data_IF_485688148814
#
_entry.id   IF_485688148814
#
_cell.length_a   1.000
_cell.length_b   1.000
_cell.length_c   1.000
_cell.angle_alpha   90.00
_cell.angle_beta   90.00
_cell.angle_gamma   90.00
#
_symmetry.space_group_name_H-M   'P 1'
#
loop_
_entity.id
_entity.type
_entity.pdbx_description
1 polymer ?
#
# COMPACT_ATOMS: atom_id res chain seq x y z
N UNK A 1 -26.93 -34.31 -49.68
CA UNK A 1 -25.90 -34.22 -48.44
C UNK A 1 -24.84 -33.83 -48.85
N UNK A 2 -24.08 -33.22 -48.48
CA UNK A 2 -22.58 -33.17 -49.06
C UNK A 2 -21.70 -33.88 -48.32
N UNK A 3 -20.31 -34.08 -49.22
CA UNK A 3 -19.08 -34.87 -48.91
C UNK A 3 -18.07 -34.81 -48.30
N UNK A 4 -18.05 -35.55 -47.48
CA UNK A 4 -16.69 -34.93 -46.34
C UNK A 4 -15.20 -34.73 -47.41
N UNK A 5 -14.51 -33.46 -47.12
CA UNK A 5 -12.90 -33.51 -47.87
C UNK A 5 -11.96 -34.35 -46.59
N UNK A 6 -11.10 -35.36 -47.15
CA UNK A 6 -10.35 -35.33 -46.31
C UNK A 6 -9.37 -35.07 -45.56
N UNK A 7 -9.34 -35.16 -44.28
CA UNK A 7 -7.77 -33.89 -43.78
C UNK A 7 -6.80 -34.51 -44.26
N UNK A 8 -5.26 -33.60 -44.34
CA UNK A 8 -4.05 -33.79 -44.37
C UNK A 8 -3.56 -32.46 -44.82
N UNK A 9 -2.70 -31.63 -43.90
CA UNK A 9 -1.45 -31.05 -44.00
C UNK A 9 -1.04 -30.78 -42.36
N UNK A 10 0.18 -31.47 -41.76
CA UNK A 10 0.98 -31.60 -40.79
C UNK A 10 1.27 -29.88 -40.76
N UNK A 11 0.97 -29.09 -39.68
CA UNK A 11 1.70 -27.62 -39.59
C UNK A 11 3.37 -28.12 -38.73
N UNK A 12 4.37 -27.96 -39.15
CA UNK A 12 5.63 -27.87 -38.88
C UNK A 12 5.25 -26.43 -37.69
N UNK A 13 5.08 -26.60 -37.19
CA UNK A 13 5.37 -25.20 -35.58
C UNK A 13 6.90 -25.58 -35.45
N UNK A 14 7.68 -24.03 -36.14
CA UNK A 14 8.68 -23.55 -35.81
C UNK A 14 8.42 -22.91 -34.15
N UNK A 15 9.32 -23.26 -33.56
CA UNK A 15 9.67 -22.80 -32.17
C UNK A 15 10.27 -21.60 -31.91
N UNK A 16 9.77 -20.42 -32.00
CA UNK A 16 10.47 -19.05 -31.75
C UNK A 16 10.54 -19.15 -30.42
N UNK A 17 12.21 -19.16 -29.83
CA UNK A 17 12.50 -18.88 -28.16
C UNK A 17 12.76 -17.64 -28.67
N UNK A 18 11.72 -16.98 -27.89
CA UNK A 18 12.11 -15.24 -27.33
C UNK A 18 12.49 -15.55 -26.03
N UNK A 19 13.87 -14.85 -25.87
CA UNK A 19 14.59 -14.72 -24.75
C UNK A 19 13.97 -13.70 -24.28
N UNK A 20 13.52 -13.66 -22.65
CA UNK A 20 13.34 -12.77 -21.90
C UNK A 20 14.30 -11.47 -21.59
N UNK A 21 13.68 -10.35 -21.97
CA UNK A 21 14.84 -8.94 -21.86
C UNK A 21 14.78 -8.80 -21.07
N UNK A 22 16.03 -8.86 -20.18
CA UNK A 22 16.12 -8.59 -18.59
C UNK A 22 16.01 -7.31 -18.65
N UNK A 23 15.27 -6.23 -18.29
CA UNK A 23 14.69 -4.85 -18.04
C UNK A 23 15.64 -5.11 -16.47
N UNK A 24 16.96 -4.72 -16.06
CA UNK A 24 17.21 -4.28 -15.22
C UNK A 24 17.00 -2.53 -14.88
N UNK A 25 15.75 -2.59 -13.74
CA UNK A 25 15.85 -1.66 -13.23
C UNK A 25 17.02 -0.59 -12.65
N UNK A 26 17.43 0.38 -13.58
CA UNK A 26 18.50 1.05 -13.05
C UNK A 26 18.09 1.67 -11.77
N UNK A 27 19.10 1.41 -10.30
CA UNK A 27 18.50 1.89 -9.25
C UNK A 27 18.52 3.55 -9.43
N UNK A 28 17.96 4.30 -8.98
CA UNK A 28 17.76 5.82 -8.66
C UNK A 28 18.53 6.23 -8.02
N UNK A 29 19.86 6.96 -8.83
CA UNK A 29 20.65 8.18 -8.21
C UNK A 29 20.21 9.23 -7.85
N UNK A 30 19.38 8.95 -6.66
CA UNK A 30 19.56 10.66 -6.03
C UNK A 30 20.59 11.17 -5.90
N UNK A 31 20.88 12.63 -6.65
CA UNK A 31 22.30 13.17 -6.47
C UNK A 31 22.52 13.60 -4.92
N UNK A 32 23.75 13.41 -4.69
CA UNK A 32 24.09 13.65 -3.45
C UNK A 32 24.17 15.22 -3.14
N UNK A 33 23.54 15.40 -2.05
CA UNK A 33 23.31 16.88 -1.96
C UNK A 33 24.38 17.54 -1.64
N UNK A 34 24.54 18.31 -2.69
CA UNK A 34 25.80 19.45 -2.06
C UNK A 34 25.48 20.40 -1.39
N UNK A 35 25.41 20.34 -0.61
CA UNK A 35 25.46 21.28 0.55
C UNK A 35 25.93 21.41 1.88
N UNK A 36 27.42 21.11 2.20
CA UNK A 36 28.06 22.08 3.07
C UNK A 36 30.03 21.94 2.35
N UNK A 37 29.56 23.20 2.67
CA UNK A 37 30.58 24.05 2.87
C UNK A 37 30.66 25.43 2.47
N UNK A 38 30.34 26.41 3.24
CA UNK A 38 30.29 27.78 3.47
C UNK A 38 30.55 27.84 4.43
N UNK A 39 32.04 27.89 4.96
CA UNK A 39 32.62 28.13 6.70
C UNK A 39 32.60 29.43 5.99
N UNK A 40 31.94 30.35 6.25
CA UNK A 40 32.34 32.00 6.64
C UNK A 40 32.77 32.74 7.08
N UNK A 41 33.58 33.46 6.75
CA UNK A 41 34.53 34.47 7.68
C UNK A 41 33.65 35.15 8.46
N UNK A 42 34.18 35.52 9.95
CA UNK A 42 33.41 36.32 10.37
C UNK A 42 33.58 37.82 10.66
N UNK A 43 32.66 38.35 9.61
CA UNK A 43 32.59 39.91 9.11
C UNK A 43 32.40 40.63 10.28
N UNK A 44 33.59 41.42 11.50
CA UNK A 44 33.61 42.19 12.23
C UNK A 44 32.25 43.37 12.36
N UNK A 45 30.82 43.04 12.87
CA UNK A 45 29.88 43.78 12.91
C UNK A 45 29.97 44.44 13.96
N UNK A 46 30.86 45.48 14.74
CA UNK A 46 30.41 45.87 16.08
C UNK A 46 29.60 46.56 15.84
N UNK A 47 28.37 45.92 16.68
CA UNK A 47 27.74 47.28 17.48
C UNK A 47 27.59 48.57 17.51
N UNK A 48 26.05 49.03 16.84
CA UNK A 48 25.99 49.97 16.71
C UNK A 48 24.44 49.90 17.55
N UNK A 49 24.76 49.93 19.31
CA UNK A 49 23.87 49.61 20.30
C UNK A 49 23.43 51.01 21.11
N UNK A 50 24.00 51.80 20.42
CA UNK A 50 23.23 53.37 21.18
C UNK A 50 23.00 54.65 19.64
N UNK A 51 21.73 54.22 19.28
CA UNK A 51 21.75 55.43 18.84
C UNK A 51 19.92 55.74 19.34
N UNK A 52 19.86 56.44 20.62
CA UNK A 52 18.83 56.77 21.28
C UNK A 52 19.00 58.40 21.29
N UNK A 53 18.33 58.96 20.29
CA UNK A 53 17.92 60.36 19.68
C UNK A 53 16.68 60.58 19.06
N UNK A 54 15.59 60.29 19.43
CA UNK A 54 14.56 61.60 18.73
C UNK A 54 13.13 60.98 19.16
N UNK A 55 12.32 62.02 19.89
CA UNK A 55 10.77 61.68 20.46
C UNK A 55 10.35 62.61 19.41
N UNK A 56 9.84 61.98 18.32
CA UNK A 56 8.80 62.47 17.84
C UNK A 56 7.36 62.26 18.28
N UNK A 57 6.60 62.98 18.85
CA UNK A 57 5.39 63.35 19.50
C UNK A 57 4.22 61.88 19.26
N UNK A 58 3.76 61.11 20.47
CA UNK A 58 3.06 59.98 20.32
C UNK A 58 1.64 60.47 20.27
N UNK A 59 1.32 60.98 18.47
CA UNK A 59 -0.48 60.75 18.38
C UNK A 59 -0.96 59.55 18.79
N UNK A 60 -1.78 59.50 20.20
CA UNK A 60 -2.59 58.96 21.22
C UNK A 60 -1.99 57.08 21.32
N UNK A 61 -2.63 56.82 22.23
CA UNK A 61 -2.97 55.30 22.67
C UNK A 61 -2.87 54.20 21.43
N UNK A 62 -3.74 55.01 20.30
CA UNK A 62 -4.11 53.98 19.80
C UNK A 62 -3.03 53.41 18.49
N UNK A 63 -1.92 54.30 18.32
CA UNK A 63 -0.70 53.74 17.43
C UNK A 63 -0.18 52.75 18.02
N UNK A 64 0.32 53.41 19.45
CA UNK A 64 1.16 52.20 19.69
C UNK A 64 0.76 51.05 20.02
N UNK A 65 -0.18 50.78 20.51
CA UNK A 65 -1.11 49.38 20.62
C UNK A 65 -1.27 49.16 18.92
N UNK A 66 -1.67 49.89 17.96
CA UNK A 66 -1.64 48.87 16.36
C UNK A 66 -0.24 48.81 16.07
N UNK A 67 0.87 48.55 16.49
CA UNK A 67 2.45 48.50 16.24
C UNK A 67 2.97 47.43 17.06
N UNK A 68 1.96 46.95 18.22
CA UNK A 68 2.01 46.03 18.67
C UNK A 68 1.26 44.68 18.41
N UNK A 69 0.08 45.11 17.86
CA UNK A 69 -0.72 43.97 17.27
C UNK A 69 -0.09 43.80 15.62
N UNK A 70 0.27 44.66 15.05
CA UNK A 70 1.08 44.65 13.64
C UNK A 70 2.52 43.57 14.12
N UNK A 71 3.31 43.90 15.13
CA UNK A 71 4.58 42.93 15.12
C UNK A 71 4.21 41.64 16.12
N UNK A 72 3.19 41.85 16.63
CA UNK A 72 2.98 40.21 17.01
C UNK A 72 2.25 38.99 16.21
N UNK A 73 1.09 39.93 15.43
CA UNK A 73 0.56 39.19 14.08
C UNK A 73 1.64 39.10 13.20
N UNK A 74 2.73 39.64 13.13
CA UNK A 74 3.69 39.00 11.80
C UNK A 74 4.82 37.79 12.23
N UNK A 75 5.03 38.32 13.79
CA UNK A 75 5.26 36.85 14.44
C UNK A 75 4.62 35.62 14.57
N UNK A 76 3.61 35.92 15.38
CA UNK A 76 2.36 34.68 15.24
C UNK A 76 1.94 34.30 13.40
N UNK A 77 2.46 35.33 12.41
CA UNK A 77 2.30 34.63 11.13
C UNK A 77 3.25 34.13 10.01
N UNK A 78 4.47 34.19 10.81
CA UNK A 78 6.15 33.62 10.48
C UNK A 78 6.44 32.32 11.40
N UNK A 79 5.77 32.41 12.77
CA UNK A 79 5.68 31.09 13.34
C UNK A 79 4.66 29.77 13.08
N UNK A 80 3.56 30.36 12.24
CA UNK A 80 2.81 29.66 11.56
C UNK A 80 3.10 29.03 10.38
N UNK A 81 3.95 29.70 10.18
CA UNK A 81 4.52 29.23 8.76
C UNK A 81 5.59 28.09 8.97
N UNK A 82 6.73 28.76 9.35
CA UNK A 82 7.31 27.21 10.19
C UNK A 82 7.00 26.31 11.18
N UNK A 83 5.89 26.69 11.63
CA UNK A 83 5.19 25.19 12.18
C UNK A 83 4.69 24.48 10.38
N UNK A 84 3.85 25.08 9.58
CA UNK A 84 3.45 24.31 8.45
C UNK A 84 4.83 23.68 7.73
N UNK A 85 6.03 24.14 7.56
CA UNK A 85 7.11 23.93 7.09
C UNK A 85 7.41 22.80 7.65
N UNK A 86 7.82 22.63 8.96
CA UNK A 86 7.73 21.47 9.93
C UNK A 86 6.88 19.92 9.37
N UNK A 87 6.03 20.54 9.68
CA UNK A 87 4.43 19.69 9.30
C UNK A 87 4.87 19.25 7.95
N UNK A 88 5.22 19.61 7.08
CA UNK A 88 5.10 19.06 5.79
C UNK A 88 6.59 19.02 5.51
N UNK A 89 7.83 18.91 6.13
CA UNK A 89 9.03 18.20 6.17
C UNK A 89 8.84 16.92 7.11
N UNK A 90 8.23 17.07 8.03
CA UNK A 90 7.80 15.70 8.69
C UNK A 90 6.90 14.78 7.88
N UNK A 91 5.81 15.16 7.17
CA UNK A 91 5.44 14.05 6.20
C UNK A 91 6.19 13.93 5.35
N UNK A 92 7.09 14.61 4.68
CA UNK A 92 8.11 14.31 3.53
C UNK A 92 9.05 13.12 4.10
N UNK A 93 9.51 13.12 5.39
CA UNK A 93 10.01 12.48 6.08
C UNK A 93 9.50 10.85 6.18
N UNK A 94 8.31 10.79 6.85
CA UNK A 94 7.33 9.65 6.86
C UNK A 94 7.49 8.90 5.59
N UNK A 95 6.64 9.93 4.37
CA UNK A 95 6.90 9.33 2.69
C UNK A 95 8.05 8.45 2.48
N UNK A 96 8.79 9.21 2.92
CA UNK A 96 10.38 9.07 2.73
C UNK A 96 10.99 7.38 3.30
N UNK A 97 10.89 7.50 4.50
CA UNK A 97 10.45 6.19 5.15
C UNK A 97 9.62 4.83 4.67
N UNK A 98 8.29 5.22 4.50
CA UNK A 98 7.20 4.16 4.03
C UNK A 98 7.69 3.62 2.91
N UNK A 99 8.33 4.46 1.86
CA UNK A 99 9.07 3.48 0.80
C UNK A 99 9.67 2.96 1.01
N UNK A 100 11.23 3.06 1.89
CA UNK A 100 11.84 1.95 2.38
C UNK A 100 11.55 1.28 2.75
N UNK A 101 10.42 0.87 4.23
CA UNK A 101 9.83 0.31 4.27
C UNK A 101 9.00 -0.74 3.52
N UNK A 102 8.21 -0.50 2.02
CA UNK A 102 7.85 -1.66 1.14
C UNK A 102 9.13 -1.61 0.74
N UNK A 103 10.20 -1.50 0.94
CA UNK A 103 10.83 -2.36 -0.34
C UNK A 103 11.50 -3.36 -0.04
N UNK A 104 11.12 -3.83 1.30
CA UNK A 104 11.69 -4.67 2.05
C UNK A 104 10.61 -5.66 2.59
N UNK A 105 10.90 -7.11 1.44
CA UNK A 105 9.45 -8.15 1.15
C UNK A 105 9.33 -9.14 2.67
N UNK A 106 10.55 -9.05 3.32
CA UNK A 106 10.67 -10.28 4.60
C UNK A 106 10.16 -9.53 5.71
N UNK A 107 9.18 -10.25 6.33
CA UNK A 107 8.70 -9.50 7.99
C UNK A 107 9.58 -10.38 8.82
N UNK A 108 10.29 -10.17 9.14
CA UNK A 108 11.29 -10.27 10.34
C UNK A 108 10.27 -10.72 11.66
N UNK A 109 10.68 -11.91 12.42
CA UNK A 109 10.02 -12.23 13.78
C UNK A 109 11.07 -11.67 14.82
N UNK A 110 10.92 -12.03 16.34
CA UNK A 110 11.66 -11.96 17.08
C UNK A 110 12.05 -13.68 17.12
N UNK A 111 13.77 -14.04 17.36
CA UNK A 111 13.84 -14.83 17.24
C UNK A 111 14.56 -15.45 15.88
N UNK A 112 13.83 -14.32 14.93
CA UNK A 112 15.08 -14.93 13.42
C UNK A 112 16.41 -15.07 13.52
N UNK A 113 16.92 -15.51 13.64
CA UNK A 113 18.69 -15.09 13.38
C UNK A 113 18.59 -14.65 11.44
N UNK A 114 19.34 -13.62 11.31
CA UNK A 114 19.97 -13.33 10.10
C UNK A 114 21.26 -13.27 10.06
N UNK A 115 21.80 -13.59 8.92
CA UNK A 115 23.24 -13.40 8.60
C UNK A 115 23.30 -12.01 7.39
N UNK A 116 24.28 -11.13 7.00
CA UNK A 116 24.21 -9.97 6.83
C UNK A 116 23.90 -10.30 5.00
N UNK A 117 23.89 -11.36 4.28
CA UNK A 117 23.60 -12.05 3.05
C UNK A 117 22.13 -11.86 3.20
N UNK A 118 21.46 -11.84 4.11
CA UNK A 118 19.78 -11.89 4.19
C UNK A 118 19.67 -10.61 3.94
N UNK A 119 20.66 -9.34 4.07
CA UNK A 119 19.90 -8.02 3.56
C UNK A 119 19.89 -7.71 1.87
N UNK A 120 20.92 -8.66 1.41
CA UNK A 120 21.06 -8.67 0.11
C UNK A 120 19.85 -8.26 -1.11
N UNK A 121 20.21 -7.29 -2.10
CA UNK A 121 18.52 -7.56 -2.65
C UNK A 121 18.30 -8.98 -3.64
N UNK A 122 19.09 -9.54 -3.31
CA UNK A 122 19.46 -10.74 -4.04
C UNK A 122 18.41 -11.81 -3.65
N UNK A 123 18.40 -11.80 -1.80
CA UNK A 123 17.99 -12.76 -0.66
C UNK A 123 16.04 -11.85 -0.57
N UNK A 124 16.51 -10.37 -0.79
CA UNK A 124 14.94 -9.66 -0.75
C UNK A 124 13.98 -9.90 -2.20
N UNK A 125 14.48 -10.23 -3.22
CA UNK A 125 14.04 -10.87 -4.33
C UNK A 125 13.33 -12.23 -3.75
N UNK A 126 13.79 -12.98 -3.44
CA UNK A 126 13.28 -14.56 -3.24
C UNK A 126 11.96 -14.34 -2.31
N UNK A 127 12.22 -13.49 -1.03
CA UNK A 127 11.09 -13.14 -0.66
C UNK A 127 9.76 -12.27 -1.05
N UNK A 128 9.91 -11.82 -1.83
CA UNK A 128 9.09 -10.98 -3.07
C UNK A 128 8.16 -11.89 -3.72
N UNK A 129 8.44 -12.95 -3.77
CA UNK A 129 7.15 -14.26 -4.37
C UNK A 129 6.99 -14.86 -3.29
N UNK A 130 5.85 -14.93 -2.66
CA UNK A 130 4.79 -15.43 -1.60
C UNK A 130 4.62 -16.92 -2.28
N UNK A 131 5.33 -17.88 -1.64
CA UNK A 131 4.72 -19.08 -2.16
C UNK A 131 3.37 -19.27 -1.53
N UNK A 132 2.65 -20.16 -2.30
CA UNK A 132 0.88 -20.12 -1.55
C UNK A 132 0.84 -21.41 -0.74
N UNK A 133 0.03 -21.19 0.33
CA UNK A 133 0.15 -22.47 1.32
C UNK A 133 0.21 -24.18 0.81
N UNK A 134 0.96 -24.88 1.11
CA UNK A 134 1.39 -25.98 0.84
C UNK A 134 -0.47 -27.17 1.25
N UNK A 135 -0.90 -26.95 2.27
CA UNK A 135 -1.98 -27.74 2.75
C UNK A 135 -2.84 -27.14 2.81
N UNK A 136 -4.38 -27.86 1.77
CA UNK A 136 -5.65 -26.95 1.88
C UNK A 136 -6.24 -26.71 3.16
N UNK A 137 -6.88 -25.94 3.36
CA UNK A 137 -7.17 -25.11 4.61
C UNK A 137 -8.39 -26.05 5.28
N UNK A 138 -9.14 -26.88 4.22
CA UNK A 138 -10.54 -27.56 4.93
C UNK A 138 -9.86 -29.14 5.54
N UNK A 139 -8.89 -29.58 5.24
CA UNK A 139 -8.36 -30.55 5.44
C UNK A 139 -7.49 -29.88 6.97
N UNK A 140 -6.78 -28.85 7.02
CA UNK A 140 -5.97 -28.77 8.39
C UNK A 140 -7.32 -28.85 9.25
N UNK A 141 -8.47 -27.86 8.45
CA UNK A 141 -9.12 -27.63 9.56
C UNK A 141 -10.41 -28.79 10.18
N UNK A 142 -10.20 -29.92 9.22
CA UNK A 142 -11.10 -31.30 9.29
C UNK A 142 -12.49 -31.44 8.84
N UNK A 143 -13.06 -30.17 8.39
CA UNK A 143 -14.49 -29.85 8.35
C UNK A 143 -14.80 -29.85 6.51
N UNK A 144 -16.26 -30.65 6.30
CA UNK A 144 -16.25 -31.20 5.01
C UNK A 144 -17.04 -30.13 4.07
N UNK A 145 -16.92 -29.19 3.21
CA UNK A 145 -17.36 -28.29 2.37
C UNK A 145 -18.91 -28.30 2.04
N UNK A 146 -19.88 -29.42 2.26
CA UNK A 146 -20.69 -29.83 1.37
C UNK A 146 -21.84 -28.88 3.03
N UNK A 147 -21.31 -28.81 4.07
CA UNK A 147 -21.69 -28.67 5.17
C UNK A 147 -21.71 -27.32 5.78
N UNK A 148 -20.99 -26.47 5.01
CA UNK A 148 -20.83 -24.98 5.35
C UNK A 148 -21.66 -23.97 4.23
N UNK A 149 -23.03 -24.62 3.65
CA UNK A 149 -23.24 -24.12 2.82
C UNK A 149 -24.46 -22.92 3.21
N UNK A 150 -24.95 -23.19 4.20
CA UNK A 150 -25.42 -22.30 5.44
C UNK A 150 -24.53 -20.76 5.82
N UNK A 151 -23.35 -21.10 5.75
CA UNK A 151 -22.04 -19.93 6.05
C UNK A 151 -21.97 -18.97 4.34
N UNK A 152 -22.91 -18.14 5.11
CA UNK A 152 -22.06 -16.91 3.91
C UNK A 152 -20.64 -16.50 3.71
N UNK A 153 -20.12 -15.83 4.87
CA UNK A 153 -19.06 -15.95 5.05
C UNK A 153 -17.83 -17.12 4.08
N UNK A 154 -18.00 -18.03 4.44
CA UNK A 154 -17.13 -19.21 3.84
C UNK A 154 -17.35 -18.81 2.41
N UNK A 155 -18.96 -19.19 1.77
CA UNK A 155 -19.39 -19.13 1.02
C UNK A 155 -18.37 -18.22 0.12
N UNK A 156 -18.23 -16.44 0.73
CA UNK A 156 -18.26 -15.77 -0.03
C UNK A 156 -16.61 -15.53 -0.38
N UNK A 157 -16.53 -16.28 0.15
CA UNK A 157 -14.64 -16.04 0.32
C UNK A 157 -14.14 -16.87 -1.03
N UNK A 158 -14.90 -18.04 -1.72
CA UNK A 158 -14.94 -19.04 -2.48
C UNK A 158 -15.15 -18.52 -4.36
N UNK A 159 -15.94 -17.38 -4.12
CA UNK A 159 -16.62 -16.51 -4.73
C UNK A 159 -15.81 -15.31 -5.00
N UNK A 160 -15.74 -15.06 -6.24
CA UNK A 160 -15.22 -13.36 -6.91
C UNK A 160 -16.44 -12.54 -6.72
N UNK A 161 -16.06 -11.44 -6.59
CA UNK A 161 -17.09 -10.00 -6.16
C UNK A 161 -18.12 -10.24 -7.25
N UNK A 162 -18.25 -10.75 -8.77
CA UNK A 162 -19.24 -11.17 -9.12
C UNK A 162 -20.03 -12.18 -9.07
N UNK A 163 -20.04 -13.03 -7.93
CA UNK A 163 -20.78 -14.66 -7.64
C UNK A 163 -20.26 -15.57 -8.66
N UNK A 164 -19.44 -15.52 -9.33
CA UNK A 164 -18.52 -16.73 -10.02
C UNK A 164 -17.81 -17.25 -8.98
N UNK A 165 -17.81 -18.90 -9.29
CA UNK A 165 -16.73 -19.79 -8.32
C UNK A 165 -15.44 -19.33 -8.48
N UNK A 166 -14.72 -19.81 -7.58
CA UNK A 166 -13.18 -19.03 -7.94
C UNK A 166 -12.60 -20.24 -8.32
N UNK A 167 -11.77 -20.13 -9.40
CA UNK A 167 -10.34 -21.16 -10.07
C UNK A 167 -9.57 -21.66 -8.49
N UNK A 168 -9.05 -23.64 -8.40
CA UNK A 168 -8.34 -24.12 -7.84
C UNK A 168 -7.26 -23.16 -7.78
N UNK A 169 -7.08 -22.63 -8.92
CA UNK A 169 -5.52 -21.80 -8.31
C UNK A 169 -5.74 -20.71 -7.47
N UNK A 170 -6.98 -20.16 -7.26
CA UNK A 170 -7.15 -18.69 -6.56
C UNK A 170 -7.65 -19.37 -5.05
N UNK A 171 -8.16 -20.55 -5.02
CA UNK A 171 -8.18 -21.30 -3.82
C UNK A 171 -7.51 -21.97 -2.86
N UNK A 172 -6.90 -22.25 -3.68
CA UNK A 172 -5.85 -23.52 -3.51
C UNK A 172 -6.53 -24.58 -1.98
N UNK A 173 -7.51 -25.30 -2.93
CA UNK A 173 -8.45 -26.37 -2.37
C UNK A 173 -7.81 -27.64 -3.20
N UNK A 174 -7.55 -28.46 -2.29
CA UNK A 174 -7.54 -30.06 -3.15
C UNK A 174 -8.39 -29.83 -4.08
N UNK A 175 -8.60 -30.79 -5.49
CA UNK A 175 -9.18 -30.70 -6.18
C UNK A 175 -10.68 -31.69 -5.49
N UNK A 176 -10.86 -32.55 -4.70
CA UNK A 176 -12.02 -32.93 -4.15
C UNK A 176 -12.81 -32.11 -3.76
N UNK A 177 -12.37 -31.20 -2.11
CA UNK A 177 -12.23 -30.08 -1.61
C UNK A 177 -13.38 -28.95 -2.32
N UNK A 178 -12.61 -28.63 -3.45
CA UNK A 178 -13.08 -27.86 -4.31
C UNK A 178 -14.04 -27.86 -5.10
N UNK A 179 -14.49 -29.05 -5.47
CA UNK A 179 -15.85 -29.82 -6.30
C UNK A 179 -16.90 -29.94 -5.17
N UNK A 180 -16.65 -30.53 -3.56
CA UNK A 180 -17.45 -29.99 -2.51
C UNK A 180 -17.80 -28.78 -2.41
N UNK A 181 -16.94 -27.68 -2.22
CA UNK A 181 -17.05 -26.19 -2.25
C UNK A 181 -18.05 -25.59 -3.21
N UNK A 182 -17.72 -26.18 -4.29
CA UNK A 182 -18.41 -25.76 -5.67
C UNK A 182 -19.78 -26.18 -5.70
N UNK A 183 -19.92 -27.36 -5.27
CA UNK A 183 -21.62 -28.29 -4.84
C UNK A 183 -22.03 -27.13 -3.52
N UNK A 184 -21.37 -26.97 -2.92
CA UNK A 184 -21.73 -26.35 -1.63
C UNK A 184 -22.60 -25.25 -1.96
N UNK A 185 -21.42 -24.00 -2.74
CA UNK A 185 -22.01 -22.42 -3.46
C UNK A 185 -22.86 -23.29 -3.83
N UNK A 186 -23.28 -23.89 -4.77
CA UNK A 186 -24.54 -23.94 -6.34
C UNK A 186 -25.49 -24.34 -5.31
N UNK A 187 -25.59 -25.15 -4.12
CA UNK A 187 -26.30 -25.15 -3.29
C UNK A 187 -27.05 -24.25 -2.43
N UNK A 188 -26.30 -23.28 -2.38
CA UNK A 188 -26.75 -22.15 -1.79
C UNK A 188 -27.19 -21.40 -2.15
N UNK A 189 -26.99 -20.92 -3.27
CA UNK A 189 -27.78 -19.92 -4.16
C UNK A 189 -28.48 -20.82 -4.77
N UNK A 190 -29.14 -22.41 -5.09
CA UNK A 190 -30.30 -22.92 -5.60
C UNK A 190 -31.09 -22.99 -4.37
N UNK A 191 -30.68 -22.75 -3.03
CA UNK A 191 -31.91 -22.46 -2.31
C UNK A 191 -32.51 -21.00 -1.74
N UNK A 192 -31.67 -19.98 -2.77
CA UNK A 192 -32.13 -18.48 -2.31
C UNK A 192 -31.29 -17.98 -0.96
N UNK A 193 -30.48 -18.58 -0.41
CA UNK A 193 -30.04 -18.36 0.67
C UNK A 193 -28.60 -17.39 0.54
N UNK A 194 -28.07 -17.49 -0.97
CA UNK A 194 -26.76 -16.30 -1.10
C UNK A 194 -27.09 -16.10 -2.74
N UNK A 195 -26.26 -15.13 -2.81
CA UNK A 195 -26.55 -14.29 -4.31
C UNK A 195 -26.43 -14.54 -5.39
N UNK A 196 -26.38 -14.29 -6.37
CA UNK A 196 -25.74 -15.10 -7.25
C UNK A 196 -24.66 -14.23 -8.36
N UNK A 197 -24.96 -12.74 -7.85
CA UNK A 197 -24.18 -12.10 -8.86
C UNK A 197 -23.87 -11.44 -8.49
N UNK A 198 -23.83 -11.59 -6.53
CA UNK A 198 -22.25 -10.05 -6.07
C UNK A 198 -22.22 -10.91 -4.87
N UNK A 199 -21.98 -10.37 -3.60
CA UNK A 199 -21.50 -11.51 -2.32
C UNK A 199 -22.99 -10.37 -1.41
N UNK A 200 -22.79 -11.67 -0.59
CA UNK A 200 -24.04 -11.89 0.55
C UNK A 200 -23.84 -10.42 0.81
N UNK A 201 -25.59 -9.42 1.03
CA UNK A 201 -25.60 -8.02 1.26
C UNK A 201 -24.62 -7.89 2.74
N UNK A 202 -24.99 -8.96 3.95
CA UNK A 202 -24.27 -8.45 5.19
C UNK A 202 -23.31 -8.10 5.60
N UNK A 203 -22.19 -8.83 4.51
CA UNK A 203 -20.76 -8.75 4.35
C UNK A 203 -20.43 -7.34 3.54
N UNK A 204 -21.45 -7.07 2.43
CA UNK A 204 -20.95 -5.87 2.10
C UNK A 204 -21.28 -4.46 3.02
N UNK A 205 -22.33 -4.70 3.81
CA UNK A 205 -22.85 -3.68 4.50
C UNK A 205 -21.26 -3.46 5.88
N UNK A 206 -21.09 -4.84 6.64
CA UNK A 206 -19.88 -4.88 7.22
C UNK A 206 -18.63 -4.39 6.51
N UNK A 207 -18.09 -4.33 5.09
CA UNK A 207 -17.11 -3.45 4.83
C UNK A 207 -16.85 -2.35 4.30
N UNK A 208 -18.41 -1.78 4.13
CA UNK A 208 -18.42 -0.25 4.32
C UNK A 208 -18.62 0.28 5.76
N UNK A 209 -19.04 -0.27 6.53
CA UNK A 209 -18.74 -0.43 7.82
C UNK A 209 -17.68 0.07 8.51
N UNK A 210 -16.67 -1.26 8.36
CA UNK A 210 -15.15 -1.22 8.11
C UNK A 210 -14.37 0.27 7.79
N UNK A 211 -15.21 0.64 6.46
CA UNK A 211 -13.91 1.42 5.57
C UNK A 211 -14.45 3.05 6.10
N UNK A 212 -15.61 3.25 7.21
CA UNK A 212 -15.96 4.66 7.64
C UNK A 212 -15.21 4.37 8.91
N UNK A 213 -15.22 3.33 9.64
CA UNK A 213 -13.92 3.71 10.84
C UNK A 213 -13.03 3.53 10.51
N UNK A 214 -12.04 3.97 9.39
CA UNK A 214 -11.20 3.80 9.10
C UNK A 214 -10.50 5.50 8.80
N UNK A 215 -11.95 5.68 8.14
CA UNK A 215 -11.59 7.30 7.83
C UNK A 215 -12.47 8.14 8.65
N UNK A 216 -12.66 8.06 10.12
CA UNK A 216 -12.83 8.90 11.37
C UNK A 216 -11.97 8.61 12.08
#
# INVERSE_FOLDING_TARGET
MPPRIPSAVGGLRQCLFRLPHLYTAEMSSTPRAAALKSIGTPSNNQSSLLNLDTPSTPSGTHDALSSIIRNSSGRRAANAEQKKEKTLEGLRARTTSDNYAKQMPRFWKAGDVYAPHDLSPAEMRKWRNRSPPKKDAMDLLGINPLDLYKNFSVISDFITPFGRIKHSVDTRLRPVNQRKMAKAIRRAIGLGIHPSVYRHPMLLLRETQNQKGRLG
#
